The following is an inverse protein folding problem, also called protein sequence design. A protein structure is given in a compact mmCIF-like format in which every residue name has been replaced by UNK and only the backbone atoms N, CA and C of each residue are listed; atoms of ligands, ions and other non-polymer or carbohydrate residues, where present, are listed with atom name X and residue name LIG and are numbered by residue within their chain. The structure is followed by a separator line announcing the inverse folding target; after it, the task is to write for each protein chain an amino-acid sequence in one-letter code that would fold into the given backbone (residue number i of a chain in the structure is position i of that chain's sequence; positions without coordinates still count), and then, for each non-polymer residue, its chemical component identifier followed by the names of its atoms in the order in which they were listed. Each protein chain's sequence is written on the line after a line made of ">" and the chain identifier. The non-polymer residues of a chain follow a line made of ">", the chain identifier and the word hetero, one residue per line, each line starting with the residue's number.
data_IF_867631910596
#
_entry.id   IF_867631910596
#
_cell.length_a   1.000
_cell.length_b   1.000
_cell.length_c   1.000
_cell.angle_alpha   90.00
_cell.angle_beta   90.00
_cell.angle_gamma   90.00
#
_symmetry.space_group_name_H-M   'P 1'
#
loop_
_entity.id
_entity.type
_entity.pdbx_description
1 polymer ?
#
# COMPACT_ATOMS: atom_id res chain seq x y z
N UNK A 1 51.96 -9.84 22.92
CA UNK A 1 52.71 -9.79 24.23
C UNK A 1 53.72 -8.49 23.70
N UNK A 2 53.14 -7.34 24.24
CA UNK A 2 54.13 -6.27 24.04
C UNK A 2 55.12 -5.95 25.02
N UNK A 3 56.61 -6.04 24.75
CA UNK A 3 57.57 -6.05 25.62
C UNK A 3 58.18 -4.60 25.68
N UNK A 4 57.59 -3.79 26.67
CA UNK A 4 58.54 -2.79 27.59
C UNK A 4 59.47 -2.67 27.10
N UNK A 5 60.83 -2.34 26.28
CA UNK A 5 61.75 -2.28 26.19
C UNK A 5 62.69 -1.16 27.25
N UNK A 6 61.60 -0.38 27.74
CA UNK A 6 62.33 0.69 28.85
C UNK A 6 61.06 0.87 30.22
N UNK A 7 61.50 0.28 31.14
CA UNK A 7 60.68 0.19 32.52
C UNK A 7 60.72 1.74 33.40
N UNK A 8 61.37 2.35 32.69
CA UNK A 8 61.68 4.25 32.95
C UNK A 8 61.17 5.46 32.68
N UNK A 9 60.32 4.90 31.96
CA UNK A 9 59.46 6.20 31.13
C UNK A 9 57.74 5.92 31.35
N UNK A 10 57.77 4.67 31.95
CA UNK A 10 56.29 4.80 31.78
C UNK A 10 56.20 4.54 33.60
N UNK A 11 55.36 6.36 34.02
CA UNK A 11 55.19 6.46 34.86
C UNK A 11 53.69 6.79 35.23
N UNK A 12 52.73 5.66 35.05
CA UNK A 12 51.28 6.19 35.86
C UNK A 12 51.00 6.35 36.94
N UNK A 13 50.48 7.51 37.44
CA UNK A 13 50.50 7.62 38.84
C UNK A 13 48.57 7.47 38.74
N UNK A 14 47.70 7.31 39.37
CA UNK A 14 46.19 6.71 39.53
C UNK A 14 46.14 7.06 41.04
N UNK A 15 45.14 8.31 40.99
CA UNK A 15 44.31 8.30 42.33
C UNK A 15 42.60 8.31 41.96
N UNK A 16 41.92 7.52 43.07
CA UNK A 16 40.63 6.93 43.20
C UNK A 16 40.34 7.79 44.61
N UNK A 17 39.42 8.79 44.36
CA UNK A 17 38.58 9.49 45.38
C UNK A 17 37.43 8.99 45.11
N UNK A 18 36.39 8.51 46.24
CA UNK A 18 35.18 8.34 46.31
C UNK A 18 34.62 9.10 47.82
N UNK A 19 33.42 10.15 47.36
CA UNK A 19 32.72 11.06 47.79
C UNK A 19 31.20 10.33 47.81
N UNK A 20 31.42 9.78 49.27
CA UNK A 20 29.25 9.61 49.49
C UNK A 20 28.92 10.57 50.26
N UNK A 21 27.89 11.00 49.87
CA UNK A 21 26.68 11.89 50.01
C UNK A 21 25.54 11.38 50.58
N UNK A 22 24.95 12.04 51.33
CA UNK A 22 23.29 11.14 52.07
C UNK A 22 22.51 10.60 51.11
N UNK A 23 22.28 11.47 49.56
CA UNK A 23 21.75 11.31 48.55
C UNK A 23 22.07 10.41 47.20
N UNK A 24 23.26 10.26 47.61
CA UNK A 24 24.27 8.96 46.54
C UNK A 24 25.85 8.85 46.24
N UNK A 25 26.63 8.87 46.10
CA UNK A 25 28.05 9.06 45.38
C UNK A 25 28.61 9.48 44.12
N UNK A 26 29.65 9.44 44.23
CA UNK A 26 31.12 10.28 43.44
C UNK A 26 32.14 9.52 43.39
N UNK A 27 32.63 9.50 42.17
CA UNK A 27 33.78 8.38 41.76
C UNK A 27 34.51 9.70 41.42
N UNK A 28 35.50 9.86 41.45
CA UNK A 28 36.75 10.35 40.85
C UNK A 28 38.18 9.66 40.09
N UNK A 29 38.12 9.21 39.17
CA UNK A 29 39.52 8.59 38.92
C UNK A 29 40.61 9.72 37.98
N UNK A 30 41.81 9.51 38.49
CA UNK A 30 42.35 10.56 37.85
C UNK A 30 43.98 9.87 37.72
N UNK A 31 44.20 9.68 36.41
CA UNK A 31 45.38 9.48 35.29
C UNK A 31 46.62 10.22 35.28
N UNK A 32 47.77 10.25 35.81
CA UNK A 32 48.59 11.00 35.50
C UNK A 32 50.03 10.49 34.55
N UNK A 33 49.78 11.16 33.20
CA UNK A 33 51.39 10.31 32.52
C UNK A 33 52.22 11.28 31.79
N UNK A 34 53.32 11.45 32.32
CA UNK A 34 54.11 12.78 32.44
C UNK A 34 53.38 14.00 32.37
N UNK A 35 53.36 14.73 31.36
CA UNK A 35 52.37 16.26 31.30
C UNK A 35 50.81 15.94 30.71
N UNK A 36 50.00 14.44 30.81
CA UNK A 36 48.33 14.49 30.37
C UNK A 36 48.10 14.19 31.79
N UNK A 37 46.57 14.65 31.89
CA UNK A 37 45.86 14.19 33.20
C UNK A 37 44.58 13.73 32.52
N UNK A 38 44.13 12.82 32.85
CA UNK A 38 43.03 12.13 32.59
C UNK A 38 42.39 12.24 33.73
N UNK A 39 41.23 12.52 33.80
CA UNK A 39 40.17 12.72 34.67
C UNK A 39 38.43 12.21 34.25
N UNK A 40 38.04 11.29 35.07
CA UNK A 40 37.36 10.40 34.98
C UNK A 40 36.24 10.83 36.12
N UNK A 41 34.96 11.29 36.28
CA UNK A 41 34.16 11.63 36.84
C UNK A 41 32.82 10.89 37.09
N UNK A 42 32.22 10.24 37.73
CA UNK A 42 31.14 9.81 37.59
C UNK A 42 30.15 9.70 39.20
N UNK A 43 28.97 9.90 39.09
CA UNK A 43 28.16 9.71 39.97
C UNK A 43 26.24 9.72 39.49
N UNK A 44 26.02 9.24 41.24
CA UNK A 44 24.41 9.04 40.66
C UNK A 44 23.89 9.81 41.86
N UNK A 45 22.79 10.27 41.93
CA UNK A 45 21.62 10.72 43.14
C UNK A 45 20.77 10.24 43.27
N UNK A 46 19.94 10.09 44.41
CA UNK A 46 18.63 9.45 44.55
C UNK A 46 18.02 10.31 44.88
N UNK A 47 16.84 11.73 44.63
CA UNK A 47 16.47 12.96 44.93
C UNK A 47 15.09 12.48 45.36
N UNK A 48 14.44 12.49 46.64
CA UNK A 48 13.20 12.34 46.83
C UNK A 48 12.56 13.90 47.16
N UNK A 49 11.46 13.95 45.94
CA UNK A 49 10.83 15.18 46.13
C UNK A 49 9.96 15.86 46.70
N UNK A 50 9.58 16.54 47.80
CA UNK A 50 8.76 16.80 47.98
C UNK A 50 6.99 16.95 47.96
N UNK A 51 6.64 16.37 46.76
CA UNK A 51 5.33 16.25 45.92
C UNK A 51 5.57 15.01 45.80
N UNK A 52 6.46 13.35 46.52
CA UNK A 52 6.37 12.62 45.81
C UNK A 52 6.84 12.37 45.12
N UNK A 53 7.47 12.58 44.09
CA UNK A 53 8.24 12.06 43.11
C UNK A 53 9.80 11.65 43.33
N UNK A 54 10.18 10.71 42.79
CA UNK A 54 11.22 10.22 42.94
C UNK A 54 12.30 10.61 41.54
N UNK A 55 13.32 11.28 41.86
CA UNK A 55 14.45 11.42 40.74
C UNK A 55 15.87 10.58 40.44
N UNK A 56 16.45 10.12 40.04
CA UNK A 56 17.56 9.32 39.98
C UNK A 56 18.10 10.10 38.57
N UNK A 57 18.85 10.71 38.82
CA UNK A 57 20.17 11.40 38.54
C UNK A 57 21.80 10.97 38.22
N UNK A 58 22.05 10.36 37.00
CA UNK A 58 23.53 9.97 36.76
C UNK A 58 24.35 11.10 35.91
N UNK A 59 25.50 11.43 36.73
CA UNK A 59 26.46 11.95 35.70
C UNK A 59 27.85 11.84 35.64
N UNK A 60 28.35 12.10 34.31
CA UNK A 60 29.77 11.92 34.07
C UNK A 60 30.83 12.69 33.32
N UNK A 61 31.78 12.45 33.24
CA UNK A 61 32.39 13.71 32.95
C UNK A 61 33.85 12.88 32.78
N UNK A 62 34.80 13.15 31.20
CA UNK A 62 35.42 13.08 31.18
C UNK A 62 36.60 14.32 30.70
N UNK A 63 37.22 14.59 31.35
CA UNK A 63 38.82 15.21 31.01
C UNK A 63 39.74 14.77 30.38
N UNK A 64 40.04 15.48 29.27
CA UNK A 64 41.54 14.81 28.88
C UNK A 64 42.21 16.23 28.61
N UNK A 65 41.71 17.11 28.75
CA UNK A 65 42.81 18.39 28.65
C UNK A 65 41.76 19.91 29.57
N UNK A 66 41.74 20.76 30.00
CA UNK A 66 41.43 21.97 29.79
C UNK A 66 40.39 22.29 28.38
N UNK A 67 40.90 21.90 27.29
CA UNK A 67 39.84 22.58 25.97
C UNK A 67 39.00 21.01 25.37
N UNK A 68 39.48 19.88 26.14
CA UNK A 68 38.48 18.87 25.55
C UNK A 68 38.24 17.91 26.34
N UNK A 69 37.25 17.98 27.26
CA UNK A 69 36.32 17.15 27.51
C UNK A 69 34.56 17.04 27.49
N UNK A 70 34.24 16.13 27.84
CA UNK A 70 32.96 15.89 27.49
C UNK A 70 31.94 15.10 28.44
N UNK A 71 30.51 16.03 28.86
CA UNK A 71 30.19 15.64 30.29
C UNK A 71 28.51 15.21 29.92
N UNK A 72 27.86 13.85 30.45
CA UNK A 72 26.82 13.64 30.13
C UNK A 72 26.26 14.08 31.46
N UNK A 73 24.72 14.20 31.93
CA UNK A 73 23.36 14.42 33.02
C UNK A 73 22.44 13.38 32.49
N UNK A 74 21.99 13.00 33.28
CA UNK A 74 20.67 11.96 32.87
C UNK A 74 20.03 11.82 34.04
N UNK A 75 18.97 12.63 34.03
CA UNK A 75 18.07 12.76 34.90
C UNK A 75 16.69 12.08 34.89
N UNK A 76 16.07 10.72 35.59
CA UNK A 76 15.04 10.12 35.35
C UNK A 76 14.12 10.24 36.33
N UNK A 77 12.94 11.25 36.49
CA UNK A 77 12.07 11.28 37.38
C UNK A 77 10.89 10.71 36.95
N UNK A 78 10.57 9.76 38.16
CA UNK A 78 9.37 9.07 38.18
C UNK A 78 7.88 9.94 38.73
N UNK A 79 7.11 9.96 38.04
CA UNK A 79 6.05 10.89 38.40
C UNK A 79 4.68 10.06 38.37
N UNK A 80 4.72 8.65 38.69
CA UNK A 80 3.61 7.16 38.92
C UNK A 80 3.02 8.06 39.55
N UNK A 81 1.69 8.25 40.28
CA UNK A 81 1.33 8.49 41.57
C UNK A 81 0.40 7.24 41.61
N UNK A 82 -0.84 6.64 40.84
CA UNK A 82 -1.73 5.49 40.84
C UNK A 82 -1.24 4.40 39.93
N UNK A 83 -1.94 3.31 40.45
CA UNK A 83 -1.89 1.87 39.52
C UNK A 83 -1.70 2.24 38.15
N UNK A 84 -3.06 3.42 37.69
CA UNK A 84 -3.95 3.26 36.60
C UNK A 84 -3.01 3.94 35.33
N UNK A 85 -2.08 4.83 36.23
CA UNK A 85 -1.07 5.87 35.06
C UNK A 85 -0.13 5.70 35.29
N UNK A 86 1.00 4.78 34.18
CA UNK A 86 2.81 5.48 34.32
C UNK A 86 2.96 6.32 33.70
N UNK A 87 3.90 7.26 34.38
CA UNK A 87 4.05 8.25 33.76
C UNK A 87 5.62 8.61 34.30
N UNK A 88 6.38 8.90 32.88
CA UNK A 88 8.05 9.58 34.05
C UNK A 88 8.84 10.24 32.87
N UNK A 89 9.73 11.10 32.94
CA UNK A 89 10.05 11.83 32.10
C UNK A 89 11.52 11.45 32.38
N UNK A 90 12.31 12.03 31.43
CA UNK A 90 13.30 11.19 31.30
C UNK A 90 14.14 12.82 30.60
N UNK A 91 15.27 13.51 31.26
CA UNK A 91 16.08 14.31 30.27
C UNK A 91 17.49 13.96 30.58
N UNK A 92 18.43 14.01 29.47
CA UNK A 92 19.54 13.75 28.84
C UNK A 92 20.22 14.72 27.80
N UNK A 93 21.47 15.48 29.30
CA UNK A 93 21.78 16.70 28.57
C UNK A 93 23.57 16.28 28.02
N UNK A 94 23.95 16.64 27.03
CA UNK A 94 25.24 15.90 26.51
C UNK A 94 26.24 17.39 26.09
N UNK A 95 27.03 17.85 27.42
CA UNK A 95 27.82 19.24 27.39
C UNK A 95 29.35 19.04 27.05
N UNK A 96 29.56 19.75 25.87
CA UNK A 96 30.62 19.86 25.46
C UNK A 96 31.61 21.17 25.07
N UNK A 97 33.00 21.32 25.60
CA UNK A 97 32.81 23.04 25.27
C UNK A 97 32.69 23.86 24.25
N UNK A 98 31.51 23.46 23.26
CA UNK A 98 31.03 24.48 22.73
C UNK A 98 29.52 24.64 22.42
N UNK A 99 29.28 23.21 22.66
CA UNK A 99 27.61 22.67 22.50
C UNK A 99 27.10 22.21 23.81
N UNK A 100 25.60 22.71 23.86
CA UNK A 100 25.03 21.60 24.50
C UNK A 100 23.63 20.89 23.96
N UNK A 101 23.80 19.66 24.46
CA UNK A 101 22.44 19.09 23.59
C UNK A 101 21.27 18.33 24.49
N UNK A 102 20.15 18.95 24.82
CA UNK A 102 19.33 18.28 25.90
C UNK A 102 18.45 17.87 25.38
N UNK A 103 18.25 16.69 25.46
CA UNK A 103 16.88 15.61 25.01
C UNK A 103 16.16 15.42 25.97
N UNK A 104 14.82 16.07 26.14
CA UNK A 104 13.77 15.53 27.37
C UNK A 104 12.42 14.79 26.54
N UNK A 105 12.41 13.70 27.16
CA UNK A 105 10.74 12.68 26.85
C UNK A 105 10.36 12.64 28.44
N UNK A 106 8.83 12.88 27.50
CA UNK A 106 8.03 12.52 28.78
C UNK A 106 7.05 11.58 28.44
N UNK A 107 6.50 10.55 28.97
CA UNK A 107 5.29 9.60 28.84
C UNK A 107 4.48 9.85 29.85
N UNK A 108 3.29 9.59 29.62
CA UNK A 108 1.80 9.06 30.19
C UNK A 108 1.27 8.26 29.68
N UNK A 109 1.00 6.93 30.29
CA UNK A 109 0.26 5.60 29.23
C UNK A 109 -0.89 5.22 30.16
N UNK A 110 -2.01 5.00 30.23
CA UNK A 110 -3.13 4.15 30.70
C UNK A 110 -3.70 3.33 29.39
N UNK A 111 -4.62 2.73 29.71
CA UNK A 111 -5.46 1.85 29.01
C UNK A 111 -6.36 2.63 27.92
N UNK A 112 -6.26 3.57 28.63
CA UNK A 112 -7.21 4.59 27.29
C UNK A 112 -6.61 5.72 26.51
N UNK A 113 -5.54 6.08 26.95
CA UNK A 113 -4.68 7.35 27.04
C UNK A 113 -3.07 7.01 26.85
N UNK A 114 -2.30 7.61 25.24
CA UNK A 114 -1.18 7.79 25.42
C UNK A 114 -0.47 8.85 25.10
N UNK A 115 0.03 9.43 26.00
CA UNK A 115 0.74 10.50 26.00
C UNK A 115 2.09 10.64 25.43
N UNK A 116 2.66 11.52 25.29
CA UNK A 116 4.38 11.11 24.51
C UNK A 116 4.54 12.35 24.02
N UNK A 117 5.64 13.00 24.55
CA UNK A 117 6.32 14.52 24.33
C UNK A 117 7.75 14.19 24.10
N UNK A 118 8.30 14.68 23.04
CA UNK A 118 10.09 14.70 23.08
C UNK A 118 10.25 16.14 22.57
N UNK A 119 11.66 16.57 23.19
CA UNK A 119 12.12 17.60 22.79
C UNK A 119 13.66 17.25 22.34
N UNK A 120 13.92 17.93 21.70
CA UNK A 120 15.64 18.20 21.88
C UNK A 120 15.89 19.56 21.33
N UNK A 121 16.67 20.00 22.58
CA UNK A 121 17.48 21.66 22.27
C UNK A 121 18.43 21.66 22.26
N UNK A 122 19.05 22.12 21.29
CA UNK A 122 20.96 22.76 20.94
C UNK A 122 20.81 23.79 20.47
N UNK A 123 22.41 24.11 20.71
CA UNK A 123 23.32 25.46 20.79
C UNK A 123 22.51 26.41 21.54
N UNK A 124 23.55 27.51 21.44
CA UNK A 124 22.88 29.06 21.99
C UNK A 124 21.54 29.46 21.55
N UNK A 125 21.31 29.19 20.35
CA UNK A 125 20.29 29.84 19.71
C UNK A 125 18.85 29.00 20.47
N UNK A 126 19.03 28.60 21.06
CA UNK A 126 17.27 27.88 21.04
C UNK A 126 17.17 26.90 20.26
N UNK A 127 17.46 26.59 19.28
CA UNK A 127 16.99 25.98 18.26
C UNK A 127 16.56 24.28 19.06
N UNK A 128 15.24 24.31 18.61
CA UNK A 128 14.33 22.98 19.09
C UNK A 128 13.71 22.33 18.53
N UNK A 129 13.86 21.07 18.11
CA UNK A 129 12.57 19.91 17.60
C UNK A 129 11.62 19.32 18.57
N UNK A 130 10.43 19.59 18.30
CA UNK A 130 9.48 19.28 19.22
C UNK A 130 8.70 17.71 18.32
N UNK A 131 8.15 16.56 19.14
CA UNK A 131 7.27 15.40 18.49
C UNK A 131 6.58 15.33 19.48
N UNK A 132 4.92 15.38 19.24
CA UNK A 132 4.40 14.80 20.11
C UNK A 132 3.28 13.88 19.73
N UNK A 133 2.81 12.78 20.19
CA UNK A 133 2.11 11.99 20.04
C UNK A 133 1.04 11.83 21.23
N UNK A 134 -0.44 12.16 20.87
CA UNK A 134 -1.65 11.75 21.69
C UNK A 134 -2.30 10.79 20.98
N UNK A 135 -2.52 9.63 21.76
CA UNK A 135 -3.30 8.64 21.47
C UNK A 135 -4.64 8.32 22.52
N UNK A 136 -5.66 8.42 22.16
CA UNK A 136 -7.52 8.67 23.03
C UNK A 136 -8.18 7.44 22.35
N UNK A 137 -8.72 6.92 23.34
CA UNK A 137 -9.74 6.29 22.92
C UNK A 137 -10.82 6.75 23.50
N UNK A 138 -11.81 6.88 22.80
CA UNK A 138 -13.37 7.26 22.83
C UNK A 138 -14.50 6.63 22.86
N UNK A 139 -15.41 7.28 23.43
CA UNK A 139 -16.60 6.08 23.60
C UNK A 139 -16.99 5.88 22.46
N UNK A 140 -17.87 4.75 22.54
CA UNK A 140 -18.75 4.07 20.82
C UNK A 140 -17.34 3.44 19.86
N UNK A 141 -16.65 3.03 20.45
CA UNK A 141 -15.30 2.53 19.23
C UNK A 141 -14.50 3.30 18.68
N UNK A 142 -14.19 4.32 19.44
CA UNK A 142 -13.65 5.27 18.40
C UNK A 142 -12.42 5.95 19.12
N UNK A 143 -11.18 6.21 18.02
CA UNK A 143 -9.94 6.08 18.36
C UNK A 143 -9.31 7.29 18.05
N UNK A 144 -8.76 8.67 18.49
CA UNK A 144 -8.38 9.36 18.18
C UNK A 144 -6.41 9.51 18.32
N UNK A 145 -6.00 10.23 17.42
CA UNK A 145 -4.58 9.96 17.48
C UNK A 145 -3.87 11.38 16.78
N UNK A 146 -3.24 11.97 17.40
CA UNK A 146 -2.59 13.22 17.25
C UNK A 146 -1.27 13.35 17.30
N UNK A 147 -1.08 13.41 16.35
CA UNK A 147 0.74 13.59 16.16
C UNK A 147 1.12 14.73 16.01
N UNK A 148 2.28 15.63 16.26
CA UNK A 148 2.88 16.49 16.14
C UNK A 148 4.15 16.95 16.13
N UNK A 149 4.47 17.55 15.33
CA UNK A 149 6.12 17.71 15.10
C UNK A 149 6.17 19.32 14.63
N UNK A 150 7.13 19.96 15.93
CA UNK A 150 7.76 21.27 15.66
C UNK A 150 9.59 20.93 15.17
N UNK A 151 9.38 22.05 13.90
CA UNK A 151 10.64 22.30 13.90
C UNK A 151 11.11 23.53 13.44
N UNK A 152 12.44 24.22 13.59
CA UNK A 152 12.50 25.60 13.48
C UNK A 152 12.65 26.08 12.03
N UNK A 153 12.42 24.83 11.43
CA UNK A 153 12.39 25.65 9.66
C UNK A 153 11.00 25.55 9.11
N UNK A 154 10.19 25.57 10.32
CA UNK A 154 8.47 24.97 9.55
C UNK A 154 7.60 26.59 10.14
N UNK A 155 7.33 26.81 9.18
CA UNK A 155 6.26 28.12 9.90
C UNK A 155 5.38 28.13 10.82
N UNK A 156 4.92 26.73 11.03
CA UNK A 156 4.09 26.29 11.94
C UNK A 156 4.62 24.97 12.09
N UNK A 157 4.18 24.64 13.48
CA UNK A 157 3.79 22.96 13.75
C UNK A 157 3.09 22.39 12.99
N UNK A 158 3.71 21.18 12.18
CA UNK A 158 2.81 19.98 11.34
C UNK A 158 1.93 19.23 12.32
N UNK A 159 0.74 19.25 12.07
CA UNK A 159 -0.48 18.11 12.60
C UNK A 159 -1.03 16.96 11.96
N UNK A 160 -0.93 15.89 12.59
CA UNK A 160 -1.31 14.60 11.95
C UNK A 160 -2.53 14.73 12.65
N UNK A 161 -3.62 14.36 12.43
CA UNK A 161 -5.39 14.40 12.98
C UNK A 161 -6.00 13.22 12.24
N UNK A 162 -5.89 11.88 13.18
CA UNK A 162 -6.50 10.89 12.86
C UNK A 162 -7.62 10.40 13.62
N UNK A 163 -8.73 10.15 13.30
CA UNK A 163 -9.71 9.97 13.59
C UNK A 163 -10.12 8.30 13.28
N UNK A 164 -10.69 7.56 13.52
CA UNK A 164 -10.99 5.99 13.46
C UNK A 164 -12.14 5.19 14.33
N UNK A 165 -13.04 4.80 13.60
CA UNK A 165 -14.41 4.07 14.28
C UNK A 165 -14.34 2.63 13.79
N UNK A 166 -14.74 2.12 14.48
CA UNK A 166 -14.79 0.55 14.28
C UNK A 166 -15.86 -0.63 14.80
N UNK A 167 -17.02 -1.17 14.17
CA UNK A 167 -18.10 -1.74 14.18
C UNK A 167 -18.13 -2.84 13.81
N UNK A 168 -18.72 -3.98 14.12
CA UNK A 168 -18.59 -5.78 13.95
C UNK A 168 -19.02 -5.53 12.04
N UNK A 169 -19.85 -4.73 11.25
CA UNK A 169 -19.41 -4.58 9.68
C UNK A 169 -19.05 -3.51 9.33
N UNK A 170 -18.49 -2.68 10.25
CA UNK A 170 -17.80 -1.02 9.15
C UNK A 170 -16.86 -0.50 10.19
N UNK A 171 -15.45 -0.01 8.85
CA UNK A 171 -14.30 0.54 9.65
C UNK A 171 -14.37 1.94 9.02
N UNK A 172 -14.38 2.94 9.71
CA UNK A 172 -14.45 4.07 9.00
C UNK A 172 -13.12 4.94 9.89
N UNK A 173 -12.76 5.94 8.86
CA UNK A 173 -11.34 6.53 9.49
C UNK A 173 -11.26 8.59 8.62
N UNK A 174 -10.41 8.92 9.45
CA UNK A 174 -10.25 10.05 8.71
C UNK A 174 -8.84 10.56 8.74
N UNK A 175 -8.09 10.85 8.27
CA UNK A 175 -6.77 11.76 8.12
C UNK A 175 -6.77 13.36 7.62
N UNK A 176 -6.33 14.05 9.12
CA UNK A 176 -6.38 15.56 8.49
C UNK A 176 -4.86 15.77 8.54
N UNK A 177 -4.34 16.34 7.54
CA UNK A 177 -2.72 16.64 8.33
C UNK A 177 -2.71 18.26 7.79
N UNK A 178 -2.38 19.17 8.88
CA UNK A 178 -2.55 20.53 8.65
C UNK A 178 -0.76 21.23 8.82
N UNK A 179 0.06 21.48 8.17
CA UNK A 179 1.56 22.04 7.69
C UNK A 179 1.10 23.33 7.12
N UNK A 180 0.41 24.04 7.44
CA UNK A 180 0.53 25.28 6.78
C UNK A 180 -0.48 27.07 8.06
N UNK A 181 -0.06 27.97 7.74
CA UNK A 181 -1.23 29.14 8.28
C UNK A 181 -2.44 29.08 7.20
N UNK A 182 -1.97 28.79 6.02
CA UNK A 182 -3.38 28.29 4.93
C UNK A 182 -4.09 27.73 5.21
N UNK A 183 -5.10 27.56 5.35
CA UNK A 183 -6.35 26.16 5.79
C UNK A 183 -6.68 25.80 4.35
N UNK A 184 -6.58 26.18 3.21
CA UNK A 184 -6.85 25.35 1.84
C UNK A 184 -5.66 24.91 1.68
N UNK A 185 -4.39 24.83 2.52
CA UNK A 185 -3.26 23.78 2.12
C UNK A 185 -3.28 22.57 3.31
N UNK A 186 -4.75 22.76 3.82
CA UNK A 186 -5.23 20.98 4.77
C UNK A 186 -5.54 20.12 3.99
N UNK A 187 -4.89 18.96 4.21
CA UNK A 187 -4.93 17.89 3.60
C UNK A 187 -6.41 17.00 3.88
N UNK A 188 -7.14 16.68 3.29
CA UNK A 188 -8.23 15.29 4.00
C UNK A 188 -8.18 14.50 3.48
N UNK A 189 -7.98 13.12 4.03
CA UNK A 189 -7.77 11.74 3.75
C UNK A 189 -9.05 10.81 4.34
N UNK A 190 -9.73 10.09 3.93
CA UNK A 190 -10.69 9.48 4.40
C UNK A 190 -11.12 7.86 3.97
N UNK A 191 -11.10 7.37 4.86
CA UNK A 191 -12.03 5.58 4.16
C UNK A 191 -12.73 5.06 4.50
N UNK A 192 -14.20 4.42 4.70
CA UNK A 192 -15.03 3.19 4.63
C UNK A 192 -15.39 2.31 4.25
N UNK A 193 -14.66 1.35 5.11
CA UNK A 193 -15.13 0.06 4.80
C UNK A 193 -15.86 -0.68 5.72
N UNK A 194 -16.41 -1.88 5.14
CA UNK A 194 -18.23 -1.95 5.03
C UNK A 194 -18.08 -3.48 4.79
N UNK A 195 -18.18 -4.43 5.78
CA UNK A 195 -18.81 -5.97 5.59
C UNK A 195 -20.32 -5.92 5.52
N UNK A 196 -21.46 -6.35 4.79
CA UNK A 196 -22.46 -6.85 4.32
C UNK A 196 -23.08 -7.93 4.01
N UNK A 197 -21.47 -9.07 4.69
CA UNK A 197 -21.57 -10.44 4.41
C UNK A 197 -23.14 -10.97 5.56
N UNK A 198 -23.56 -12.42 4.56
CA UNK A 198 -24.54 -12.82 5.25
C UNK A 198 -23.45 -14.74 5.44
N UNK A 199 -24.32 -15.68 6.26
CA UNK A 199 -23.81 -16.85 5.82
C UNK A 199 -22.71 -17.64 4.87
N UNK A 200 -23.78 -17.13 3.77
CA UNK A 200 -23.42 -17.78 2.27
C UNK A 200 -22.92 -16.55 1.24
N UNK A 201 -22.67 -15.52 1.38
CA UNK A 201 -22.76 -14.57 0.74
C UNK A 201 -21.95 -13.40 1.26
N UNK A 202 -20.53 -12.93 0.52
CA UNK A 202 -19.80 -12.16 1.11
C UNK A 202 -19.64 -10.53 0.57
N UNK A 203 -20.17 -9.66 0.92
CA UNK A 203 -20.62 -8.60 0.38
C UNK A 203 -19.17 -7.15 1.52
N UNK A 204 -18.68 -6.85 0.86
CA UNK A 204 -17.48 -5.97 0.90
C UNK A 204 -17.36 -4.26 0.31
N UNK A 205 -18.08 -3.23 1.06
CA UNK A 205 -17.97 -2.25 0.12
C UNK A 205 -17.15 -1.23 0.47
N UNK A 206 -16.46 -0.65 -0.04
CA UNK A 206 -15.32 0.49 0.05
C UNK A 206 -15.67 1.80 -0.43
N UNK A 207 -15.59 2.80 0.61
CA UNK A 207 -15.26 4.15 -0.16
C UNK A 207 -14.16 4.90 0.23
N UNK A 208 -12.95 5.08 -0.69
CA UNK A 208 -11.62 5.90 -0.03
C UNK A 208 -12.29 7.58 -0.61
N UNK A 209 -11.63 8.61 -0.32
CA UNK A 209 -11.45 10.33 -0.40
C UNK A 209 -10.66 10.88 0.19
N UNK A 210 -10.02 12.32 -0.30
CA UNK A 210 -9.09 12.78 -0.49
C UNK A 210 -9.52 14.22 -1.08
N UNK A 211 -9.17 14.89 -0.05
CA UNK A 211 -9.34 16.43 -0.75
C UNK A 211 -7.91 16.93 -0.20
N UNK A 212 -7.40 18.11 -1.24
CA UNK A 212 -6.78 19.25 -0.93
C UNK A 212 -7.21 20.68 -2.17
N UNK A 213 -7.41 21.53 -1.14
CA UNK A 213 -8.03 22.84 -1.82
C UNK A 213 -6.96 23.14 -2.65
N UNK A 214 -5.38 23.53 -2.25
CA UNK A 214 -4.34 24.23 -2.77
C UNK A 214 -4.03 23.31 -3.80
N UNK A 215 -3.88 22.12 -4.53
CA UNK A 215 -3.84 21.58 -5.36
C UNK A 215 -5.17 21.00 -6.00
N UNK A 216 -6.47 21.45 -6.09
CA UNK A 216 -7.25 21.08 -6.59
C UNK A 216 -7.51 19.61 -6.58
N UNK A 217 -6.58 18.58 -5.14
CA UNK A 217 -7.00 17.43 -5.43
C UNK A 217 -8.54 17.18 -4.75
N UNK A 218 -9.55 16.23 -5.25
CA UNK A 218 -10.45 15.96 -5.23
C UNK A 218 -10.39 14.36 -5.88
N UNK A 219 -10.33 13.15 -4.48
CA UNK A 219 -10.28 11.80 -4.86
C UNK A 219 -12.19 11.74 -4.18
N UNK A 220 -12.69 10.54 -5.07
CA UNK A 220 -13.63 9.71 -4.27
C UNK A 220 -13.76 8.36 -5.09
N UNK A 221 -13.89 7.82 -4.36
CA UNK A 221 -13.43 6.19 -4.98
C UNK A 221 -14.12 4.95 -4.48
N UNK A 222 -15.23 4.49 -4.82
CA UNK A 222 -16.36 3.48 -4.06
C UNK A 222 -16.13 2.66 -4.95
N UNK A 223 -16.40 1.36 -4.21
CA UNK A 223 -17.05 -0.11 -4.59
C UNK A 223 -17.03 -1.25 -3.92
N UNK A 224 -17.28 -2.31 -4.72
CA UNK A 224 -18.19 -3.22 -4.21
C UNK A 224 -17.24 -4.83 -4.45
N UNK A 225 -17.18 -5.30 -3.72
CA UNK A 225 -16.85 -6.93 -4.18
C UNK A 225 -17.87 -8.18 -3.47
N UNK A 226 -18.19 -8.64 -4.34
CA UNK A 226 -19.39 -9.59 -4.36
C UNK A 226 -19.40 -11.31 -4.52
N UNK A 227 -19.49 -12.06 -3.55
CA UNK A 227 -19.06 -13.13 -3.62
C UNK A 227 -20.12 -14.11 -3.27
N UNK A 228 -20.82 -15.21 -3.71
CA UNK A 228 -21.60 -16.00 -3.60
C UNK A 228 -21.32 -17.64 -4.64
N UNK A 229 -21.56 -18.53 -4.03
CA UNK A 229 -21.17 -19.93 -5.08
C UNK A 229 -21.94 -19.75 -6.12
N UNK A 230 -22.72 -19.76 -6.23
CA UNK A 230 -23.25 -18.96 -7.80
C UNK A 230 -23.22 -17.54 -8.85
N UNK A 231 -22.78 -16.54 -8.03
CA UNK A 231 -22.71 -14.98 -8.48
C UNK A 231 -21.52 -14.98 -8.37
N UNK A 232 -20.66 -14.17 -8.61
CA UNK A 232 -19.46 -13.09 -7.84
C UNK A 232 -18.86 -12.06 -8.87
N UNK A 233 -18.70 -11.01 -8.26
CA UNK A 233 -18.29 -9.59 -8.91
C UNK A 233 -18.00 -9.00 -8.29
N UNK A 234 -17.34 -7.54 -9.18
CA UNK A 234 -16.99 -6.31 -8.40
C UNK A 234 -17.20 -5.18 -9.54
N UNK A 235 -17.17 -4.09 -8.26
CA UNK A 235 -17.99 -3.05 -9.09
C UNK A 235 -17.20 -1.85 -8.40
N UNK A 236 -16.57 -0.78 -9.41
CA UNK A 236 -15.62 -0.02 -8.91
C UNK A 236 -16.06 1.31 -9.69
N UNK A 237 -16.37 2.55 -9.07
CA UNK A 237 -16.25 4.19 -9.76
C UNK A 237 -15.24 4.98 -8.76
N UNK A 238 -14.58 5.60 -9.41
CA UNK A 238 -13.85 6.66 -8.87
C UNK A 238 -13.98 7.64 -9.99
N UNK A 239 -13.99 8.98 -9.40
CA UNK A 239 -13.92 10.18 -9.65
C UNK A 239 -12.78 11.43 -9.38
N UNK A 240 -12.26 11.46 -9.99
CA UNK A 240 -10.45 12.26 -9.30
C UNK A 240 -10.50 13.10 -10.32
N UNK A 241 -10.13 14.27 -9.37
CA UNK A 241 -9.24 15.38 -10.30
C UNK A 241 -8.21 16.22 -9.47
N UNK A 242 -7.38 16.55 -9.97
CA UNK A 242 -5.76 17.58 -9.93
C UNK A 242 -5.67 18.53 -10.63
N UNK A 243 -5.22 19.44 -9.67
CA UNK A 243 -4.77 20.91 -10.05
C UNK A 243 -5.60 21.46 -11.08
N UNK A 244 -5.27 21.55 -12.76
CA UNK A 244 -5.96 22.03 -13.75
C UNK A 244 -6.81 20.95 -14.64
N UNK A 245 -6.69 19.90 -14.52
CA UNK A 245 -6.96 18.73 -15.54
C UNK A 245 -8.45 18.77 -15.38
N UNK A 246 -8.96 18.22 -16.29
CA UNK A 246 -10.88 18.07 -16.22
C UNK A 246 -10.88 16.96 -14.96
N UNK A 247 -12.13 16.81 -14.58
CA UNK A 247 -12.53 15.93 -13.71
C UNK A 247 -12.39 14.62 -14.50
N UNK A 248 -11.88 13.32 -14.06
CA UNK A 248 -11.85 12.13 -14.95
C UNK A 248 -12.37 11.42 -13.98
N UNK A 249 -13.12 10.36 -14.62
CA UNK A 249 -14.53 9.06 -14.09
C UNK A 249 -13.92 7.83 -14.70
N UNK A 250 -13.65 6.95 -14.26
CA UNK A 250 -13.14 5.68 -14.21
C UNK A 250 -14.31 4.67 -13.63
N UNK A 251 -14.94 3.29 -14.29
CA UNK A 251 -15.68 2.75 -14.10
C UNK A 251 -15.14 1.40 -14.76
N UNK A 252 -15.30 0.55 -13.57
CA UNK A 252 -15.11 -0.33 -13.82
C UNK A 252 -16.28 -1.81 -13.20
N UNK A 253 -16.96 -2.81 -13.70
CA UNK A 253 -17.21 -3.40 -13.37
C UNK A 253 -16.79 -4.90 -14.17
N UNK A 254 -16.81 -5.99 -12.94
CA UNK A 254 -16.69 -7.51 -13.94
C UNK A 254 -17.49 -8.53 -12.92
N UNK A 255 -18.04 -9.23 -13.53
CA UNK A 255 -19.53 -10.46 -12.59
C UNK A 255 -19.46 -11.18 -13.98
N UNK A 256 -19.84 -12.48 -12.59
CA UNK A 256 -19.88 -13.94 -13.42
C UNK A 256 -20.54 -14.58 -12.44
N UNK A 257 -22.46 -15.01 -13.18
CA UNK A 257 -23.32 -15.28 -12.97
C UNK A 257 -23.43 -16.91 -13.36
N UNK A 258 -22.98 -17.87 -12.50
CA UNK A 258 -23.10 -19.33 -12.84
C UNK A 258 -23.65 -19.64 -13.53
N UNK A 259 -25.44 -19.33 -12.43
CA UNK A 259 -27.14 -19.70 -12.38
C UNK A 259 -27.30 -19.52 -14.12
N UNK A 260 -27.11 -17.65 -14.76
CA UNK A 260 -27.54 -18.22 -16.02
C UNK A 260 -26.51 -18.04 -17.00
N UNK A 261 -25.13 -18.75 -16.54
CA UNK A 261 -24.05 -18.78 -17.53
C UNK A 261 -23.61 -17.43 -17.79
N UNK A 262 -23.27 -16.63 -17.69
CA UNK A 262 -23.26 -15.15 -18.10
C UNK A 262 -21.93 -14.38 -17.57
N UNK A 263 -21.13 -13.92 -18.41
CA UNK A 263 -20.09 -13.02 -17.63
C UNK A 263 -20.22 -11.67 -18.32
N UNK A 264 -19.79 -10.62 -17.47
CA UNK A 264 -19.75 -9.37 -17.80
C UNK A 264 -18.39 -8.46 -17.87
N UNK A 265 -18.25 -7.98 -18.17
CA UNK A 265 -17.07 -6.69 -18.45
C UNK A 265 -16.72 -5.51 -18.92
N UNK A 266 -17.10 -4.85 -17.76
CA UNK A 266 -17.45 -3.55 -17.96
C UNK A 266 -15.80 -2.59 -17.57
N UNK A 267 -15.32 -1.69 -18.44
CA UNK A 267 -14.56 -0.82 -18.10
C UNK A 267 -14.54 0.88 -18.98
N UNK A 268 -14.69 1.65 -18.50
CA UNK A 268 -15.05 2.73 -18.86
C UNK A 268 -14.14 4.11 -18.64
N UNK A 269 -13.04 5.00 -19.27
CA UNK A 269 -12.44 5.94 -18.89
C UNK A 269 -12.30 6.65 -19.43
N UNK A 270 -12.36 7.97 -19.04
CA UNK A 270 -12.26 9.02 -20.51
C UNK A 270 -11.33 8.80 -21.21
N UNK A 271 -9.57 8.60 -20.82
CA UNK A 271 -8.71 7.93 -21.38
C UNK A 271 -8.38 7.21 -21.94
N UNK A 272 -9.49 6.05 -22.22
CA UNK A 272 -9.03 4.92 -22.73
C UNK A 272 -10.49 4.39 -23.86
N UNK A 273 -11.36 5.44 -23.63
CA UNK A 273 -12.50 4.72 -23.81
C UNK A 273 -13.20 4.18 -22.97
N UNK A 274 -14.83 3.28 -23.90
CA UNK A 274 -15.57 1.93 -23.33
C UNK A 274 -14.88 1.03 -23.75
N UNK A 275 -14.95 -0.52 -22.95
CA UNK A 275 -14.54 -1.38 -23.38
C UNK A 275 -15.85 -2.35 -22.23
N UNK A 276 -16.78 -2.47 -23.30
CA UNK A 276 -17.75 -3.59 -22.67
C UNK A 276 -18.07 -5.24 -23.31
N UNK A 277 -17.93 -6.35 -22.60
CA UNK A 277 -17.92 -7.57 -23.14
C UNK A 277 -18.58 -8.09 -22.06
N UNK A 278 -19.61 -8.55 -23.26
CA UNK A 278 -20.91 -9.73 -22.12
C UNK A 278 -21.27 -10.83 -23.00
N UNK A 279 -21.09 -12.17 -22.13
CA UNK A 279 -20.96 -13.42 -22.49
C UNK A 279 -21.88 -14.30 -22.16
N UNK A 280 -22.78 -15.18 -22.69
CA UNK A 280 -23.75 -16.12 -22.08
C UNK A 280 -23.14 -17.59 -22.80
N UNK A 281 -23.28 -18.21 -22.04
CA UNK A 281 -23.01 -19.84 -22.86
C UNK A 281 -23.97 -20.72 -22.36
N UNK A 282 -24.89 -21.97 -22.85
CA UNK A 282 -25.78 -22.66 -22.54
C UNK A 282 -25.85 -23.99 -23.29
N UNK A 283 -25.93 -24.93 -22.61
CA UNK A 283 -26.04 -26.13 -23.40
C UNK A 283 -25.55 -27.59 -22.27
N UNK A 284 -25.72 -28.72 -22.76
CA UNK A 284 -25.01 -29.72 -21.83
C UNK A 284 -24.92 -31.01 -23.08
N UNK A 285 -24.10 -31.63 -22.92
CA UNK A 285 -23.45 -32.37 -23.98
C UNK A 285 -25.04 -33.67 -24.50
N UNK A 286 -25.37 -33.24 -25.98
CA UNK A 286 -24.70 -32.87 -26.90
C UNK A 286 -24.26 -31.70 -27.50
N UNK A 287 -25.10 -30.61 -27.04
CA UNK A 287 -25.44 -29.49 -27.72
C UNK A 287 -24.89 -28.25 -27.01
N UNK A 288 -23.75 -27.47 -27.32
CA UNK A 288 -23.33 -26.06 -26.54
C UNK A 288 -23.65 -25.13 -27.65
N UNK A 289 -23.79 -24.35 -27.09
CA UNK A 289 -24.14 -22.74 -27.72
C UNK A 289 -23.80 -21.62 -26.95
N UNK A 290 -23.13 -20.51 -27.45
CA UNK A 290 -22.98 -19.35 -26.72
C UNK A 290 -22.91 -18.00 -27.16
N UNK A 291 -23.33 -17.36 -26.88
CA UNK A 291 -24.05 -15.66 -27.31
C UNK A 291 -22.91 -14.69 -27.15
N UNK A 292 -22.40 -13.54 -27.61
CA UNK A 292 -21.23 -12.47 -27.06
C UNK A 292 -21.50 -11.78 -27.44
N UNK A 293 -21.36 -10.62 -27.08
CA UNK A 293 -21.17 -9.21 -27.13
C UNK A 293 -20.18 -8.27 -26.65
N UNK A 294 -19.40 -7.25 -27.66
CA UNK A 294 -18.31 -6.94 -27.22
C UNK A 294 -18.74 -4.98 -27.95
N UNK A 295 -18.55 -4.17 -26.82
CA UNK A 295 -18.46 -2.62 -27.61
C UNK A 295 -16.98 -2.42 -27.08
N UNK A 296 -16.28 -1.68 -28.49
CA UNK A 296 -15.33 -1.07 -28.38
C UNK A 296 -15.36 0.30 -28.59
N UNK A 297 -15.35 1.35 -27.95
CA UNK A 297 -15.66 2.62 -28.39
C UNK A 297 -17.11 2.98 -29.20
N UNK A 298 -17.08 3.16 -30.08
CA UNK A 298 -18.37 3.03 -31.31
C UNK A 298 -18.36 1.70 -31.71
N UNK A 299 -17.52 0.69 -31.55
CA UNK A 299 -17.34 -0.59 -32.70
C UNK A 299 -18.39 -1.81 -31.45
N UNK A 300 -19.44 -1.78 -32.30
CA UNK A 300 -20.52 -2.96 -31.41
C UNK A 300 -19.90 -4.64 -32.40
N UNK A 301 -19.78 -5.63 -32.19
CA UNK A 301 -19.44 -6.70 -32.50
C UNK A 301 -20.28 -7.89 -31.59
N UNK A 302 -20.71 -8.65 -32.44
CA UNK A 302 -21.43 -9.99 -31.89
C UNK A 302 -21.28 -11.26 -32.45
N UNK A 303 -21.32 -11.81 -31.33
CA UNK A 303 -20.71 -13.33 -31.38
C UNK A 303 -21.75 -14.46 -31.55
N UNK A 304 -21.62 -15.54 -32.01
CA UNK A 304 -22.58 -16.59 -31.58
C UNK A 304 -21.27 -17.84 -32.43
N UNK A 305 -21.96 -18.90 -31.64
CA UNK A 305 -20.87 -20.57 -31.26
C UNK A 305 -22.09 -21.52 -30.93
N UNK A 306 -22.25 -22.64 -32.05
CA UNK A 306 -22.56 -23.15 -31.91
C UNK A 306 -21.86 -25.09 -32.14
N UNK A 307 -22.12 -26.11 -31.27
CA UNK A 307 -21.49 -27.20 -31.42
C UNK A 307 -22.33 -28.16 -30.98
N UNK A 308 -22.62 -28.95 -32.12
CA UNK A 308 -23.66 -30.60 -31.56
C UNK A 308 -22.74 -31.42 -31.92
N UNK A 309 -22.41 -32.10 -31.09
CA UNK A 309 -22.13 -33.42 -31.27
C UNK A 309 -22.36 -34.68 -31.27
N UNK A 310 -24.03 -34.48 -31.76
CA UNK A 310 -24.49 -35.53 -32.40
C UNK A 310 -24.96 -35.37 -33.75
N UNK A 311 -24.68 -34.42 -34.50
CA UNK A 311 -24.83 -33.68 -35.84
C UNK A 311 -23.52 -33.68 -36.13
N UNK A 312 -22.43 -33.58 -35.14
CA UNK A 312 -20.82 -33.79 -35.35
C UNK A 312 -20.92 -32.08 -36.26
N UNK A 313 -21.17 -31.02 -35.67
CA UNK A 313 -21.54 -29.90 -36.77
C UNK A 313 -21.08 -29.39 -35.39
N UNK A 314 -19.99 -27.62 -36.05
CA UNK A 314 -19.72 -26.87 -35.23
C UNK A 314 -19.67 -25.65 -36.12
N UNK A 315 -20.28 -24.90 -36.00
CA UNK A 315 -19.97 -23.11 -36.78
C UNK A 315 -19.86 -21.99 -35.44
N UNK A 316 -18.93 -21.13 -35.85
CA UNK A 316 -18.82 -19.84 -35.00
C UNK A 316 -19.12 -18.23 -35.74
N UNK A 317 -19.88 -17.57 -35.34
CA UNK A 317 -20.10 -16.55 -36.45
C UNK A 317 -19.22 -14.74 -35.66
N UNK A 318 -18.53 -14.90 -36.04
CA UNK A 318 -18.39 -13.27 -35.09
C UNK A 318 -18.48 -12.02 -36.20
N UNK A 319 -19.61 -11.37 -35.94
CA UNK A 319 -19.54 -9.65 -36.82
C UNK A 319 -18.28 -8.84 -35.78
N UNK A 320 -17.49 -8.63 -36.41
CA UNK A 320 -16.54 -7.39 -35.97
C UNK A 320 -17.50 -6.11 -35.95
N UNK A 321 -18.01 -5.51 -36.85
CA UNK A 321 -18.85 -4.46 -37.11
C UNK A 321 -20.02 -4.33 -37.01
N UNK A 322 -21.17 -3.07 -36.68
CA UNK A 322 -22.33 -3.39 -36.22
C UNK A 322 -23.28 -3.55 -37.61
N UNK A 323 -22.67 -3.06 -38.79
CA UNK A 323 -23.23 -3.32 -39.82
C UNK A 323 -22.99 -5.10 -40.49
N UNK A 324 -21.82 -5.75 -40.21
CA UNK A 324 -21.49 -6.81 -40.64
C UNK A 324 -20.72 -7.10 -41.97
N UNK A 325 -20.07 -5.80 -42.47
CA UNK A 325 -18.69 -5.46 -43.49
C UNK A 325 -18.07 -6.61 -43.27
N UNK A 326 -17.78 -6.96 -41.98
CA UNK A 326 -16.58 -7.33 -41.13
C UNK A 326 -17.08 -8.30 -40.30
N UNK A 327 -16.34 -9.95 -41.21
CA UNK A 327 -17.16 -10.82 -40.20
C UNK A 327 -16.20 -12.09 -39.87
N UNK A 328 -16.33 -12.61 -38.70
CA UNK A 328 -15.37 -14.17 -39.05
C UNK A 328 -16.23 -15.54 -39.25
N UNK A 329 -16.07 -16.39 -39.63
CA UNK A 329 -16.90 -17.86 -39.87
C UNK A 329 -15.92 -18.37 -39.54
N UNK A 330 -16.30 -19.74 -38.98
CA UNK A 330 -16.14 -21.36 -38.60
C UNK A 330 -16.76 -22.16 -38.45
N UNK A 331 -17.22 -23.35 -39.53
CA UNK A 331 -17.67 -24.12 -40.10
C UNK A 331 -16.97 -25.79 -39.72
N UNK A 332 -17.04 -26.65 -39.37
CA UNK A 332 -17.09 -27.92 -39.09
C UNK A 332 -17.97 -28.28 -39.30
N UNK A 333 -17.85 -29.83 -39.92
CA UNK A 333 -18.75 -31.11 -40.08
C UNK A 333 -18.04 -32.49 -40.39
N UNK A 334 -18.74 -33.62 -40.01
CA UNK A 334 -18.12 -34.76 -40.05
C UNK A 334 -19.49 -35.73 -40.45
N UNK A 335 -20.36 -35.29 -42.00
CA UNK A 335 -20.99 -35.90 -42.25
C UNK A 335 -21.28 -37.65 -42.34
N UNK A 336 -19.98 -38.26 -42.27
CA UNK A 336 -19.91 -39.40 -42.64
C UNK A 336 -18.27 -39.96 -41.77
N UNK A 337 -17.76 -41.18 -41.63
CA UNK A 337 -16.55 -41.80 -40.88
C UNK A 337 -15.48 -41.43 -42.06
N UNK A 338 -15.90 -40.97 -43.28
CA UNK A 338 -14.88 -40.58 -44.40
C UNK A 338 -14.68 -39.51 -44.74
N UNK A 339 -15.23 -38.43 -44.05
CA UNK A 339 -15.05 -37.60 -44.62
C UNK A 339 -15.30 -36.31 -43.52
N UNK A 340 -14.28 -35.54 -43.32
CA UNK A 340 -14.30 -34.21 -42.13
C UNK A 340 -13.92 -33.21 -42.97
N UNK A 341 -14.52 -31.99 -42.83
CA UNK A 341 -14.19 -30.46 -43.07
C UNK A 341 -14.26 -29.38 -42.20
N UNK A 342 -13.25 -28.69 -42.36
CA UNK A 342 -12.98 -27.52 -40.49
C UNK A 342 -12.59 -26.60 -41.92
N UNK A 343 -13.04 -25.49 -42.09
CA UNK A 343 -13.37 -24.10 -42.31
C UNK A 343 -12.81 -22.63 -41.61
N UNK A 344 -12.18 -21.88 -41.84
CA UNK A 344 -12.41 -20.32 -40.46
C UNK A 344 -11.88 -19.53 -41.90
N UNK A 345 -12.78 -18.50 -41.54
CA UNK A 345 -12.75 -17.44 -43.06
C UNK A 345 -13.04 -16.06 -42.31
N UNK A 346 -12.72 -15.00 -42.93
CA UNK A 346 -12.75 -13.54 -42.41
C UNK A 346 -13.84 -13.13 -43.74
N UNK A 347 -14.68 -12.44 -43.86
CA UNK A 347 -15.25 -11.82 -44.63
C UNK A 347 -15.35 -10.37 -44.23
N UNK A 348 -13.85 -9.78 -45.69
CA UNK A 348 -14.45 -8.33 -45.55
C UNK A 348 -15.30 -7.52 -46.85
N UNK A 349 -16.02 -6.62 -46.80
CA UNK A 349 -16.60 -6.04 -48.05
C UNK A 349 -16.56 -6.43 -49.47
N UNK A 350 -15.51 -6.57 -50.32
CA UNK A 350 -15.40 -7.36 -51.07
C UNK A 350 -14.41 -8.68 -51.25
N UNK A 351 -14.01 -9.23 -49.85
CA UNK A 351 -13.29 -10.05 -50.01
C UNK A 351 -12.77 -11.15 -49.07
N UNK A 352 -13.26 -12.46 -49.36
CA UNK A 352 -13.25 -13.87 -48.55
C UNK A 352 -11.85 -14.30 -48.20
N UNK A 353 -11.09 -14.06 -46.78
CA UNK A 353 -9.81 -14.71 -46.63
C UNK A 353 -10.25 -15.73 -46.06
N UNK A 354 -9.40 -17.04 -46.43
CA UNK A 354 -9.68 -18.31 -45.93
C UNK A 354 -8.01 -18.69 -44.73
N UNK A 355 -8.28 -18.41 -43.64
CA UNK A 355 -7.52 -18.30 -42.70
C UNK A 355 -7.11 -19.88 -42.05
N UNK A 356 -7.96 -20.62 -41.90
CA UNK A 356 -7.77 -22.05 -41.67
C UNK A 356 -8.87 -22.73 -43.32
N UNK A 357 -8.03 -24.10 -43.80
CA UNK A 357 -9.32 -24.98 -44.00
C UNK A 357 -8.60 -26.41 -43.98
N UNK A 358 -9.14 -27.07 -43.22
CA UNK A 358 -8.81 -28.77 -43.31
C UNK A 358 -9.79 -29.64 -43.56
N UNK A 359 -9.25 -30.47 -44.61
CA UNK A 359 -10.37 -31.14 -45.33
C UNK A 359 -9.57 -33.15 -45.02
N UNK A 360 -10.31 -34.02 -44.77
CA UNK A 360 -10.02 -35.34 -45.03
C UNK A 360 -10.89 -36.30 -45.79
N UNK A 361 -10.53 -37.16 -46.32
CA UNK A 361 -11.44 -37.52 -47.85
C UNK A 361 -10.97 -38.84 -47.41
N UNK A 362 -11.62 -40.04 -47.25
CA UNK A 362 -11.69 -41.59 -47.32
C UNK A 362 -11.75 -42.24 -48.60
N UNK A 363 -11.04 -42.71 -49.50
CA UNK A 363 -11.43 -43.13 -50.67
C UNK A 363 -11.84 -44.55 -50.64
N UNK A 364 -13.12 -45.02 -51.54
CA UNK A 364 -12.52 -46.59 -51.83
C UNK A 364 -11.88 -47.80 -51.26
N UNK A 365 -10.91 -47.39 -51.94
CA UNK A 365 -9.63 -47.91 -51.92
C UNK A 365 -8.79 -48.09 -50.69
N UNK A 366 -9.20 -47.67 -49.48
CA UNK A 366 -9.10 -47.55 -48.02
C UNK A 366 -7.88 -46.05 -48.01
N UNK A 367 -7.76 -45.32 -49.28
CA UNK A 367 -6.48 -44.24 -49.21
C UNK A 367 -6.93 -42.95 -48.80
N UNK A 368 -5.90 -42.61 -47.56
CA UNK A 368 -6.67 -41.18 -46.92
C UNK A 368 -6.33 -39.91 -47.73
N UNK A 369 -6.91 -38.70 -47.96
CA UNK A 369 -6.38 -37.53 -48.45
C UNK A 369 -6.92 -36.67 -47.45
N UNK A 370 -5.55 -35.96 -46.76
CA UNK A 370 -6.03 -35.06 -46.03
C UNK A 370 -5.01 -33.83 -46.31
N UNK A 371 -5.50 -32.74 -46.70
CA UNK A 371 -4.76 -31.46 -46.63
C UNK A 371 -5.40 -30.75 -45.46
N UNK A 372 -4.15 -30.50 -44.94
CA UNK A 372 -4.11 -28.95 -44.05
C UNK A 372 -3.73 -27.43 -44.51
N UNK A 373 -4.09 -26.43 -44.65
CA UNK A 373 -4.20 -25.44 -45.25
C UNK A 373 -4.33 -24.27 -44.05
N UNK A 374 -3.42 -23.34 -43.99
CA UNK A 374 -3.51 -22.00 -43.02
C UNK A 374 -2.63 -21.09 -43.52
N UNK A 375 -3.23 -19.64 -42.93
CA UNK A 375 -2.79 -18.76 -43.16
C UNK A 375 -1.07 -18.74 -42.20
N UNK A 376 0.08 -18.45 -42.74
CA UNK A 376 1.56 -18.47 -42.29
C UNK A 376 0.97 -16.76 -41.11
N UNK A 377 0.59 -16.33 -41.44
CA UNK A 377 0.59 -15.00 -40.29
C UNK A 377 -0.46 -14.91 -39.36
N UNK A 378 -1.11 -16.14 -39.49
CA UNK A 378 -1.95 -16.88 -38.03
C UNK A 378 -1.31 -17.03 -36.67
N UNK A 379 -0.24 -17.83 -37.21
CA UNK A 379 0.82 -17.54 -35.41
C UNK A 379 1.61 -16.22 -35.15
N UNK A 380 1.60 -15.82 -35.89
CA UNK A 380 1.92 -14.21 -35.44
C UNK A 380 1.07 -13.17 -35.11
N UNK A 381 -0.07 -13.56 -35.55
CA UNK A 381 -1.58 -12.58 -35.14
C UNK A 381 -1.98 -12.92 -33.22
N UNK A 382 -1.63 -14.21 -33.46
CA UNK A 382 -2.32 -15.05 -32.28
C UNK A 382 -1.07 -14.83 -31.34
N UNK A 383 -0.17 -14.92 -30.91
CA UNK A 383 1.51 -14.25 -30.33
C UNK A 383 0.82 -12.41 -30.10
N UNK A 384 0.64 -11.78 -31.10
CA UNK A 384 0.14 -10.10 -30.92
C UNK A 384 -0.72 -9.95 -29.87
N UNK A 385 -1.94 -11.11 -30.07
CA UNK A 385 -3.11 -10.94 -29.56
C UNK A 385 -2.65 -11.81 -28.14
N UNK A 386 -1.70 -12.19 -28.01
CA UNK A 386 -1.30 -13.01 -26.47
C UNK A 386 -0.45 -11.48 -25.56
N UNK A 387 0.59 -11.34 -26.41
CA UNK A 387 1.55 -10.35 -25.83
C UNK A 387 0.67 -9.44 -25.52
N UNK A 388 -0.48 -8.41 -26.10
CA UNK A 388 -0.93 -7.41 -26.04
C UNK A 388 -1.80 -7.46 -24.75
N UNK A 389 -2.71 -8.51 -25.00
CA UNK A 389 -3.29 -9.48 -23.63
C UNK A 389 -2.45 -9.21 -22.17
N UNK A 390 -1.19 -9.60 -22.46
CA UNK A 390 -0.31 -10.10 -21.08
C UNK A 390 0.17 -8.64 -21.28
N UNK A 391 0.49 -7.22 -21.85
CA UNK A 391 1.04 -6.24 -21.82
C UNK A 391 -0.15 -5.40 -20.93
N UNK A 392 -1.12 -5.45 -20.98
CA UNK A 392 -2.46 -5.19 -20.29
C UNK A 392 -2.78 -5.91 -18.91
N UNK A 393 -2.08 -7.28 -18.88
CA UNK A 393 -1.71 -7.81 -17.62
C UNK A 393 -0.89 -7.41 -16.53
N UNK A 394 0.35 -7.16 -17.22
CA UNK A 394 1.73 -6.48 -17.04
C UNK A 394 1.26 -5.07 -16.38
N UNK A 395 0.46 -4.20 -17.28
CA UNK A 395 0.08 -2.86 -17.36
C UNK A 395 -0.43 -3.17 -15.43
N UNK A 396 -1.56 -4.06 -15.60
CA UNK A 396 -2.58 -4.25 -13.77
C UNK A 396 -1.34 -4.89 -12.88
N UNK A 397 -0.06 -5.57 -13.23
CA UNK A 397 0.69 -5.56 -12.20
C UNK A 397 1.36 -5.03 -11.47
N UNK A 398 1.96 -3.52 -13.04
CA UNK A 398 2.74 -2.76 -12.36
C UNK A 398 1.98 -1.73 -11.83
N UNK A 399 0.78 -1.73 -11.55
CA UNK A 399 -0.30 -0.33 -11.03
C UNK A 399 -0.63 -1.04 -9.91
N UNK A 400 -0.09 -2.11 -9.41
CA UNK A 400 -0.34 -3.05 -8.00
C UNK A 400 0.99 -3.04 -7.29
N UNK A 401 2.06 -2.25 -7.81
CA UNK A 401 3.06 -2.40 -7.24
C UNK A 401 3.59 -1.26 -6.99
N UNK A 402 3.00 -0.06 -7.19
CA UNK A 402 2.81 0.97 -7.12
C UNK A 402 1.70 1.79 -5.90
#
# INVERSE_FOLDING_TARGET
>A
MYHLQNRSHFNITGQLDIITTDVGEKYILTAVHSNRTVKVQTGYSVINHSDGNKEYQQQSRLDLSPKHWIEYDVSLINKTRDEIFDAQQIVISVIYPKRIFTGQGFYNISDSIISTDMSLVWDKDNKSVQAGLDWRRKPYRREQLLFQIKHPSFERDVSFYSEYGYNKSVIDGQLVVDYSLNPDQRLTLGGKIGDNSNRLTFNYTYNLWAQHNATNLNLNSDGSFYWSPSDFGTSHFTSYQRSYLPTSTAELLARVDMDNNEIELKKDNLASGLFYFWGRYAGCYPLYTANMTSVHESNHSRGEFYANFNEKLLYMNVNMTEDGSQSMHTYGNIPDARNVRFNMWRHYDDRTVSDVSYYLSLNHSRLVTSALRWRPQLMTDVQSLLSESVHLSLLMKLYQKL
#
